data_IF_817974862700
#
_entry.id   IF_817974862700
#
_cell.length_a   1.000
_cell.length_b   1.000
_cell.length_c   1.000
_cell.angle_alpha   90.00
_cell.angle_beta   90.00
_cell.angle_gamma   90.00
#
_symmetry.space_group_name_H-M   'P 1'
#
loop_
_entity.id
_entity.type
_entity.pdbx_description
1 polymer ?
#
# COMPACT_ATOMS: atom_id res chain seq x y z
N UNK A 1 -15.39 -28.84 -30.91
CA UNK A 1 -14.13 -28.51 -30.96
C UNK A 1 -14.50 -27.93 -29.30
N UNK A 2 -13.27 -28.15 -28.38
CA UNK A 2 -13.67 -28.45 -26.70
C UNK A 2 -12.87 -27.17 -26.23
N UNK A 3 -13.62 -26.43 -25.91
CA UNK A 3 -12.98 -24.82 -25.07
C UNK A 3 -12.99 -25.46 -23.83
N UNK A 4 -11.70 -25.79 -23.41
CA UNK A 4 -11.20 -25.39 -22.13
C UNK A 4 -11.46 -24.14 -21.21
N UNK A 5 -12.29 -24.18 -20.51
CA UNK A 5 -12.73 -22.90 -19.30
C UNK A 5 -11.29 -22.29 -19.25
N UNK A 6 -10.82 -21.07 -19.87
CA UNK A 6 -9.51 -19.86 -19.00
C UNK A 6 -9.25 -20.62 -18.05
N UNK A 7 -8.87 -21.06 -17.71
CA UNK A 7 -7.93 -20.67 -15.99
C UNK A 7 -8.00 -19.06 -15.77
N UNK A 8 -8.70 -19.00 -15.28
CA UNK A 8 -8.41 -17.52 -14.80
C UNK A 8 -7.33 -17.78 -13.64
N UNK A 9 -5.93 -17.34 -14.00
CA UNK A 9 -5.10 -17.18 -13.11
C UNK A 9 -5.48 -16.27 -12.02
N UNK A 10 -5.78 -16.94 -10.58
CA UNK A 10 -5.91 -16.74 -9.69
C UNK A 10 -4.81 -16.19 -8.96
N UNK A 11 -4.59 -14.61 -9.53
CA UNK A 11 -3.46 -14.15 -9.49
C UNK A 11 -3.51 -13.90 -7.55
N UNK A 12 -2.79 -13.87 -6.68
CA UNK A 12 -2.24 -13.48 -5.71
C UNK A 12 -3.24 -12.26 -5.24
N UNK A 13 -4.09 -12.47 -4.62
CA UNK A 13 -4.81 -10.82 -4.22
C UNK A 13 -3.89 -10.06 -3.21
N UNK A 14 -3.62 -9.02 -3.54
CA UNK A 14 -2.42 -8.12 -1.66
C UNK A 14 -3.51 -6.98 -1.66
N UNK A 15 -3.69 -6.80 -0.37
CA UNK A 15 -4.57 -5.79 -0.13
C UNK A 15 -3.35 -4.58 0.96
N UNK A 16 -3.45 -3.72 0.57
CA UNK A 16 -2.91 -2.89 1.13
C UNK A 16 -3.62 -1.68 1.90
N UNK A 17 -3.41 -1.84 3.38
CA UNK A 17 -3.77 -0.50 3.83
C UNK A 17 -3.16 0.25 4.53
N UNK A 18 -3.64 1.48 5.14
CA UNK A 18 -2.92 2.51 5.50
C UNK A 18 -3.52 3.39 6.73
N UNK A 19 -2.93 4.00 7.98
CA UNK A 19 -3.96 4.63 8.71
C UNK A 19 -2.98 5.39 10.08
N UNK A 20 -3.80 6.19 10.59
CA UNK A 20 -3.10 6.57 12.07
C UNK A 20 -2.17 6.13 12.78
N UNK A 21 -2.09 5.21 12.49
CA UNK A 21 -1.48 3.86 13.47
C UNK A 21 0.20 4.57 12.87
N UNK A 22 0.42 5.06 11.80
CA UNK A 22 1.73 5.31 11.15
C UNK A 22 2.68 4.24 10.53
N UNK A 23 1.48 3.49 10.25
CA UNK A 23 1.78 2.27 9.65
C UNK A 23 1.10 1.65 8.03
N UNK A 24 1.91 0.99 7.32
CA UNK A 24 1.25 0.67 5.85
C UNK A 24 1.19 -0.95 6.21
N UNK A 25 0.36 -1.83 6.01
CA UNK A 25 0.20 -2.99 6.17
C UNK A 25 -0.27 -3.44 4.77
N UNK A 26 0.35 -5.07 4.28
CA UNK A 26 0.34 -5.73 3.01
C UNK A 26 -0.38 -6.85 3.70
N UNK A 27 -1.64 -7.58 3.39
CA UNK A 27 -2.07 -8.76 3.27
C UNK A 27 -2.40 -9.45 2.28
N UNK A 28 -2.82 -10.68 2.41
CA UNK A 28 -2.63 -11.75 1.46
C UNK A 28 -4.79 -11.97 1.42
N UNK A 29 -5.40 -11.21 0.85
CA UNK A 29 -6.72 -11.57 0.61
C UNK A 29 -7.63 -12.73 1.28
N UNK A 30 -6.69 -13.89 0.63
CA UNK A 30 -7.45 -15.06 0.68
C UNK A 30 -7.27 -15.45 2.06
N UNK A 31 -6.20 -15.32 3.28
CA UNK A 31 -5.91 -15.92 4.05
C UNK A 31 -6.02 -14.92 5.24
N UNK A 32 -6.17 -13.53 4.88
CA UNK A 32 -6.48 -12.84 6.01
C UNK A 32 -4.92 -12.73 6.64
N UNK A 33 -3.87 -12.60 6.29
CA UNK A 33 -2.73 -12.47 6.63
C UNK A 33 -1.52 -11.78 6.52
N UNK A 34 -1.27 -10.61 7.79
CA UNK A 34 -0.56 -9.77 7.41
C UNK A 34 0.99 -10.71 6.71
N UNK A 35 1.45 -10.37 5.44
CA UNK A 35 2.46 -10.66 4.97
C UNK A 35 3.93 -9.42 5.52
N UNK A 36 3.26 -8.31 5.25
CA UNK A 36 4.45 -7.13 5.66
C UNK A 36 3.87 -6.28 6.35
N UNK A 37 4.35 -5.11 7.30
CA UNK A 37 4.03 -3.51 7.71
C UNK A 37 5.15 -2.93 7.67
N UNK A 38 5.34 -1.99 6.94
CA UNK A 38 5.86 -0.73 7.09
C UNK A 38 5.61 0.25 7.66
N UNK A 39 6.64 1.01 8.54
CA UNK A 39 6.43 1.83 9.27
C UNK A 39 6.84 3.55 8.31
N UNK A 40 5.68 4.29 8.50
CA UNK A 40 5.83 5.85 7.79
C UNK A 40 5.69 6.48 9.23
N UNK A 41 6.73 7.07 9.77
CA UNK A 41 7.26 7.47 10.77
C UNK A 41 6.79 8.88 10.92
N UNK A 42 6.99 9.49 9.96
CA UNK A 42 6.57 11.53 9.73
C UNK A 42 5.32 11.42 9.44
N UNK A 43 4.14 11.44 9.05
CA UNK A 43 3.10 11.34 8.98
C UNK A 43 2.06 9.95 8.68
N UNK A 44 0.80 10.43 9.39
CA UNK A 44 -0.24 9.70 8.95
C UNK A 44 -0.89 9.50 7.31
N UNK A 45 -1.13 8.13 6.95
CA UNK A 45 -1.29 8.08 5.41
C UNK A 45 -2.60 7.99 5.33
N UNK A 46 -2.71 9.47 4.37
CA UNK A 46 -4.24 9.27 3.98
C UNK A 46 -4.58 9.34 2.84
N UNK A 47 -4.06 8.79 1.80
CA UNK A 47 -4.19 8.17 0.49
C UNK A 47 -3.47 6.93 0.21
N UNK A 48 -3.64 6.02 -0.31
CA UNK A 48 -2.84 4.44 -1.06
C UNK A 48 -3.23 4.78 -2.97
N UNK A 49 -2.11 4.59 -3.08
CA UNK A 49 -2.65 4.28 -5.22
C UNK A 49 -1.39 3.11 -5.47
N UNK A 50 -1.76 2.20 -5.95
CA UNK A 50 -1.81 1.18 -6.91
C UNK A 50 -1.09 1.47 -8.38
N UNK A 51 0.31 1.09 -8.48
CA UNK A 51 0.39 1.54 -9.46
C UNK A 51 -0.45 0.53 -10.99
N UNK A 52 -0.17 1.24 -12.33
CA UNK A 52 -1.53 0.11 -13.18
C UNK A 52 -0.55 -1.35 -13.38
N UNK A 53 0.54 -0.98 -13.67
CA UNK A 53 1.71 -2.10 -13.97
C UNK A 53 2.12 -3.06 -12.30
N UNK A 54 1.36 -2.78 -11.43
CA UNK A 54 1.45 -3.12 -10.26
C UNK A 54 2.63 -3.85 -9.18
N UNK A 55 3.76 -2.86 -9.34
CA UNK A 55 5.20 -2.92 -9.00
C UNK A 55 4.82 -2.25 -8.10
N UNK A 56 4.01 -1.18 -7.70
CA UNK A 56 4.41 -0.05 -6.84
C UNK A 56 3.34 0.39 -6.22
N UNK A 57 2.92 0.71 -4.70
CA UNK A 57 1.69 1.47 -4.01
C UNK A 57 2.71 3.12 -3.67
N UNK A 58 1.88 3.94 -4.11
CA UNK A 58 2.36 5.22 -3.57
C UNK A 58 1.69 5.89 -2.25
N UNK A 59 2.27 6.23 -1.34
CA UNK A 59 1.64 6.45 -0.09
C UNK A 59 1.54 8.08 0.10
N UNK A 60 0.44 8.28 0.03
CA UNK A 60 0.23 10.40 0.15
C UNK A 60 0.46 10.23 1.83
N UNK A 61 1.16 11.08 2.44
CA UNK A 61 1.22 11.44 4.37
C UNK A 61 1.43 13.25 4.06
N UNK A 62 0.85 13.46 4.61
CA UNK A 62 0.39 15.44 5.52
C UNK A 62 1.63 15.44 6.15
N UNK A 63 2.80 15.70 5.89
CA UNK A 63 4.35 15.97 6.76
C UNK A 63 4.22 17.67 7.06
N UNK A 64 3.78 18.05 8.21
CA UNK A 64 3.68 19.34 8.37
C UNK A 64 4.89 19.83 8.01
N UNK A 65 5.59 20.71 7.57
CA UNK A 65 6.22 21.51 6.86
C UNK A 65 7.33 21.83 7.98
N UNK A 66 8.23 21.10 8.52
CA UNK A 66 8.86 22.12 9.69
C UNK A 66 9.51 23.95 9.02
N UNK A 67 9.50 24.65 9.80
CA UNK A 67 9.95 25.94 9.47
C UNK A 67 11.17 25.79 9.03
N UNK A 68 11.89 25.77 8.14
CA UNK A 68 12.74 26.05 7.64
C UNK A 68 13.73 26.93 8.17
N UNK A 69 14.80 26.28 9.09
CA UNK A 69 15.62 27.31 10.46
C UNK A 69 15.47 28.40 9.44
N UNK A 70 15.07 29.35 10.26
CA UNK A 70 15.57 30.68 9.76
C UNK A 70 17.51 30.81 10.37
N UNK A 71 18.43 30.90 8.98
CA UNK A 71 19.40 31.29 9.10
C UNK A 71 19.79 32.49 9.73
N UNK A 72 20.15 32.71 11.02
CA UNK A 72 20.87 33.64 11.23
C UNK A 72 22.32 34.15 10.97
#
# INVERSE_FOLDING_TARGET
MNTSPGTVGSDPVILATAGYDHTVRFWQAHSGICTRTVQHQDSQVNALEITPDRSMIAAAACVPRLPAHPHV
#
